data_IF_972965882515
#
_entry.id   IF_972965882515
#
_cell.length_a   1.000
_cell.length_b   1.000
_cell.length_c   1.000
_cell.angle_alpha   90.00
_cell.angle_beta   90.00
_cell.angle_gamma   90.00
#
_symmetry.space_group_name_H-M   'P 1'
#
loop_
_entity.id
_entity.type
_entity.pdbx_description
1 polymer ?
#
# COMPACT_ATOMS: atom_id res chain seq x y z
N UNK A 1 -10.14 19.78 4.98
CA UNK A 1 -9.52 18.60 3.79
C UNK A 1 -10.71 18.10 2.89
N UNK A 2 -11.05 18.40 1.48
CA UNK A 2 -12.07 17.27 1.14
C UNK A 2 -11.84 16.33 0.15
N UNK A 3 -11.90 15.15 0.52
CA UNK A 3 -11.57 14.00 0.35
C UNK A 3 -12.13 13.91 -1.38
N UNK A 4 -11.07 13.50 -2.29
CA UNK A 4 -11.11 12.93 -3.88
C UNK A 4 -11.80 11.95 -4.33
N UNK A 5 -11.49 11.19 -3.47
CA UNK A 5 -12.37 9.53 -3.30
C UNK A 5 -12.10 8.59 -1.94
N UNK A 6 -13.27 7.80 -2.01
CA UNK A 6 -13.22 6.91 -1.34
C UNK A 6 -13.36 5.36 -1.94
N UNK A 7 -12.64 4.31 -1.24
CA UNK A 7 -12.69 3.22 -1.84
C UNK A 7 -12.98 2.08 -0.29
N UNK A 8 -13.34 0.65 -0.69
CA UNK A 8 -13.61 -0.45 0.37
C UNK A 8 -13.16 -1.72 -0.18
N UNK A 9 -12.76 -2.41 0.17
CA UNK A 9 -12.65 -3.90 -0.56
C UNK A 9 -13.41 -4.85 0.54
N UNK A 10 -13.91 -5.73 0.37
CA UNK A 10 -14.17 -6.92 1.16
C UNK A 10 -13.24 -8.09 0.67
N UNK A 11 -12.48 -8.78 2.05
CA UNK A 11 -12.00 -9.44 2.02
C UNK A 11 -12.62 -10.78 1.22
N UNK A 12 -12.07 -11.66 0.73
CA UNK A 12 -12.95 -12.58 0.04
C UNK A 12 -11.95 -14.18 0.37
N UNK A 13 -12.98 -15.10 0.93
CA UNK A 13 -12.59 -16.30 1.49
C UNK A 13 -11.38 -16.96 1.48
N UNK A 14 -10.78 -16.41 -0.07
CA UNK A 14 -9.11 -17.11 -0.11
C UNK A 14 -8.23 -15.83 1.06
N UNK A 15 -8.58 -14.93 1.21
CA UNK A 15 -7.69 -13.80 1.85
C UNK A 15 -8.34 -13.44 3.33
N UNK A 16 -9.95 -14.14 4.02
CA UNK A 16 -9.73 -14.34 5.28
C UNK A 16 -8.84 -15.64 5.91
N UNK A 17 -8.50 -16.23 4.84
CA UNK A 17 -7.35 -16.79 5.60
C UNK A 17 -5.98 -16.30 6.32
N UNK A 18 -5.77 -15.10 5.65
CA UNK A 18 -4.35 -14.30 6.25
C UNK A 18 -4.46 -14.00 7.63
N UNK A 19 -3.53 -13.68 8.27
CA UNK A 19 -3.62 -13.01 9.11
C UNK A 19 -4.23 -11.53 9.32
N UNK A 20 -4.84 -11.11 10.68
CA UNK A 20 -5.18 -9.41 10.02
C UNK A 20 -4.48 -8.75 10.09
N UNK A 21 -2.53 -9.15 9.92
CA UNK A 21 -1.85 -8.32 9.49
C UNK A 21 -1.36 -7.97 7.90
N UNK A 22 -1.81 -8.90 7.37
CA UNK A 22 -0.97 -9.63 6.10
C UNK A 22 -2.47 -9.03 5.15
N UNK A 23 -3.81 -8.91 5.81
CA UNK A 23 -5.00 -8.48 5.24
C UNK A 23 -4.78 -6.98 4.84
N UNK A 24 -4.49 -6.25 6.59
CA UNK A 24 -4.30 -4.50 6.21
C UNK A 24 -3.08 -4.43 5.47
N UNK A 25 -1.91 -5.02 5.12
CA UNK A 25 -0.66 -4.84 4.12
C UNK A 25 -1.30 -4.91 3.15
N UNK A 26 -2.09 -5.68 2.41
CA UNK A 26 -3.05 -5.79 0.99
C UNK A 26 -4.10 -5.37 1.47
N UNK A 27 -4.83 -4.93 1.61
CA UNK A 27 -5.48 -3.61 1.32
C UNK A 27 -5.01 -2.17 1.68
N UNK A 28 -3.82 -1.64 1.90
CA UNK A 28 -2.41 -0.91 1.39
C UNK A 28 -1.79 -1.14 0.25
N UNK A 29 -2.02 -2.72 0.06
CA UNK A 29 -1.02 -2.44 -1.53
C UNK A 29 -2.30 -2.22 -2.59
N UNK A 30 -3.42 -2.35 -2.16
CA UNK A 30 -4.17 -2.51 -3.14
C UNK A 30 -4.94 -1.32 -3.48
N UNK A 31 -5.02 -0.52 -2.16
CA UNK A 31 -5.44 0.77 -2.30
C UNK A 31 -4.64 1.96 -3.20
N UNK A 32 -3.01 1.52 -3.01
CA UNK A 32 -2.23 2.29 -3.75
C UNK A 32 -2.37 1.80 -5.24
N UNK A 33 -2.37 0.68 -5.47
CA UNK A 33 -2.34 0.14 -6.77
C UNK A 33 -3.92 0.90 -7.49
N UNK A 34 -5.25 1.01 -6.19
CA UNK A 34 -6.57 1.88 -7.43
C UNK A 34 -5.76 3.03 -7.44
N UNK A 35 -5.15 3.86 -6.69
CA UNK A 35 -5.03 5.13 -6.64
C UNK A 35 -3.63 5.59 -7.28
N UNK A 36 -2.96 4.07 -7.79
CA UNK A 36 -1.89 4.77 -8.96
C UNK A 36 -1.63 5.88 -10.08
N UNK A 37 -3.62 6.35 -10.61
CA UNK A 37 -3.10 7.50 -11.53
C UNK A 37 -3.52 8.86 -10.63
N UNK A 38 -3.76 8.84 -9.40
CA UNK A 38 -3.52 9.65 -8.59
C UNK A 38 -2.17 10.28 -8.36
N UNK A 39 -1.63 9.09 -7.71
CA UNK A 39 -0.50 9.22 -6.70
C UNK A 39 1.14 8.78 -7.01
N UNK A 40 0.87 8.96 -8.67
CA UNK A 40 2.29 8.50 -9.84
C UNK A 40 2.53 10.01 -9.52
N UNK A 41 4.21 9.98 -9.72
CA UNK A 41 4.82 11.09 -9.35
C UNK A 41 4.88 12.38 -8.59
N UNK A 42 3.70 11.70 -7.32
CA UNK A 42 3.77 12.77 -6.13
C UNK A 42 4.43 12.27 -4.85
N UNK A 43 4.91 13.17 -3.98
CA UNK A 43 4.91 12.46 -2.88
C UNK A 43 3.91 12.42 -1.71
N UNK A 44 3.61 11.22 -1.45
CA UNK A 44 2.11 10.81 -0.74
C UNK A 44 2.83 10.13 0.62
N UNK A 45 1.88 10.48 1.92
CA UNK A 45 1.62 9.69 2.81
C UNK A 45 0.61 9.09 3.33
N UNK A 46 0.83 8.15 3.87
CA UNK A 46 -0.24 6.97 4.06
C UNK A 46 -0.22 6.96 5.59
N UNK A 47 -1.46 6.92 6.22
CA UNK A 47 -2.20 7.25 7.66
C UNK A 47 -2.40 6.09 7.64
N UNK A 48 -1.97 5.01 8.61
CA UNK A 48 -2.93 3.87 8.82
C UNK A 48 -2.14 3.82 10.70
N UNK A 49 -3.50 3.10 11.49
CA UNK A 49 -3.55 2.68 12.78
C UNK A 49 -2.42 1.53 12.88
N UNK A 50 -2.12 0.64 11.52
CA UNK A 50 -1.64 -0.27 11.55
C UNK A 50 -0.11 0.04 12.10
N UNK A 51 0.65 -0.82 13.24
CA UNK A 51 1.83 -0.34 13.44
C UNK A 51 3.00 -1.32 12.61
N UNK A 52 2.80 -2.70 12.13
CA UNK A 52 3.17 -3.33 11.26
C UNK A 52 3.29 -2.71 10.10
N UNK A 53 2.61 -2.15 9.30
CA UNK A 53 2.68 -1.90 8.18
C UNK A 53 3.73 0.13 8.41
N UNK A 54 3.35 0.69 9.24
CA UNK A 54 4.62 1.48 9.90
C UNK A 54 5.95 1.08 10.01
N UNK A 55 6.17 -0.17 10.16
CA UNK A 55 7.35 -0.84 10.26
C UNK A 55 8.07 -1.15 8.53
N UNK A 56 6.91 -1.58 7.89
CA UNK A 56 7.16 -2.04 6.34
C UNK A 56 7.85 -0.94 5.46
N UNK A 57 7.10 0.44 5.83
CA UNK A 57 7.12 1.46 4.95
C UNK A 57 8.52 1.84 5.36
N UNK A 58 9.03 1.81 6.51
CA UNK A 58 10.25 2.73 7.30
C UNK A 58 11.38 1.58 6.90
N UNK A 59 11.10 0.35 6.20
CA UNK A 59 11.68 -0.74 5.70
C UNK A 59 12.46 -0.76 4.50
N UNK A 60 13.43 0.78 4.22
CA UNK A 60 14.12 0.93 2.89
C UNK A 60 15.01 -0.55 2.65
N UNK A 61 14.72 -1.53 2.62
CA UNK A 61 15.22 -2.87 2.24
C UNK A 61 14.27 -4.00 1.79
N UNK A 62 13.00 -3.06 0.87
CA UNK A 62 12.42 -4.07 -0.26
C UNK A 62 13.09 -4.01 -1.63
N UNK A 63 13.79 -2.95 -1.66
CA UNK A 63 14.01 -2.40 -2.87
C UNK A 63 15.22 -3.74 -3.45
N UNK A 64 15.25 -4.63 -2.84
CA UNK A 64 16.28 -6.02 -3.21
C UNK A 64 16.21 -6.04 -4.82
N UNK A 65 15.38 -5.57 -5.54
CA UNK A 65 15.00 -6.71 -6.99
C UNK A 65 14.06 -5.51 -8.40
N UNK A 66 14.49 -4.54 -8.06
CA UNK A 66 14.17 -3.11 -9.14
C UNK A 66 15.69 -2.78 -9.35
N UNK A 67 16.75 -3.25 -9.98
CA UNK A 67 17.69 -2.72 -10.35
C UNK A 67 17.74 -2.88 -11.79
N UNK A 68 16.50 -1.93 -12.77
CA UNK A 68 16.28 -1.84 -13.54
C UNK A 68 15.25 -0.27 -13.98
N UNK A 69 15.94 0.67 -13.40
CA UNK A 69 15.05 1.77 -14.23
C UNK A 69 15.78 2.92 -13.63
N UNK A 70 17.62 2.81 -13.66
CA UNK A 70 17.80 4.09 -14.16
C UNK A 70 17.63 4.74 -16.06
N UNK A 71 17.67 5.96 -16.10
CA UNK A 71 17.56 6.84 -16.81
C UNK A 71 15.98 7.03 -17.39
N UNK A 72 15.10 7.84 -17.00
CA UNK A 72 15.41 8.73 -17.89
C UNK A 72 13.66 9.84 -17.09
#
# INVERSE_FOLDING_TARGET
MQPIAYASKVATDTDAKYGITELECFAVVWAINLFRPYLYGRRFTIVTDHAALKWLMTSNNLAGKLHSARTC
#
